data_IF_842158469837
#
_entry.id   IF_842158469837
#
_cell.length_a   1.000
_cell.length_b   1.000
_cell.length_c   1.000
_cell.angle_alpha   90.00
_cell.angle_beta   90.00
_cell.angle_gamma   90.00
#
_symmetry.space_group_name_H-M   'P 1'
#
loop_
_entity.id
_entity.type
_entity.pdbx_description
1 polymer ?
#
# COMPACT_ATOMS: atom_id res chain seq x y z
N UNK A 1 -20.68 -17.10 8.56
CA UNK A 1 -19.69 -16.08 8.36
C UNK A 1 -21.02 -14.98 8.66
N UNK A 2 -20.40 -14.65 9.50
CA UNK A 2 -21.51 -13.01 10.47
C UNK A 2 -21.46 -12.06 9.14
N UNK A 3 -22.66 -11.85 9.50
CA UNK A 3 -23.34 -10.79 7.90
C UNK A 3 -22.75 -9.43 8.59
N UNK A 4 -21.95 -8.42 7.73
CA UNK A 4 -21.98 -7.11 7.74
C UNK A 4 -21.66 -6.60 6.92
N UNK A 5 -21.57 -5.58 6.93
CA UNK A 5 -21.18 -4.47 5.91
C UNK A 5 -20.36 -3.45 6.81
N UNK A 6 -19.15 -2.99 5.63
CA UNK A 6 -17.89 -1.55 5.89
C UNK A 6 -18.14 -0.99 4.84
N UNK A 7 -18.45 0.27 4.97
CA UNK A 7 -17.86 0.91 3.91
C UNK A 7 -16.90 2.24 4.40
N UNK A 8 -15.44 1.96 3.85
CA UNK A 8 -14.49 3.41 3.84
C UNK A 8 -14.88 4.01 2.85
N UNK A 9 -14.60 5.10 2.51
CA UNK A 9 -13.72 6.46 1.53
C UNK A 9 -12.86 6.93 2.14
N UNK A 10 -11.78 6.98 1.62
CA UNK A 10 -10.30 7.31 1.77
C UNK A 10 -9.90 8.57 0.75
N UNK A 11 -9.58 9.71 1.27
CA UNK A 11 -9.44 10.31 0.62
C UNK A 11 -7.75 11.64 1.08
N UNK A 12 -6.78 11.09 0.34
CA UNK A 12 -5.92 11.45 0.92
C UNK A 12 -5.29 12.59 -0.30
N UNK A 13 -4.74 13.53 0.98
CA UNK A 13 -4.58 14.97 0.30
C UNK A 13 -3.65 15.06 -1.43
N UNK A 14 -2.80 13.70 -1.92
CA UNK A 14 -1.77 14.14 -3.18
C UNK A 14 -2.45 13.02 -3.62
N UNK A 15 -3.14 12.12 -3.77
CA UNK A 15 -3.43 10.83 -4.13
C UNK A 15 -4.91 10.97 -4.43
N UNK A 16 -5.35 9.85 -5.09
CA UNK A 16 -6.57 9.69 -5.78
C UNK A 16 -7.57 9.06 -4.65
N UNK A 17 -8.95 9.52 -4.86
CA UNK A 17 -9.96 9.28 -3.58
C UNK A 17 -10.16 7.88 -4.00
N UNK A 18 -10.93 7.07 -3.29
CA UNK A 18 -11.34 6.21 -3.27
C UNK A 18 -12.50 5.23 -2.00
N UNK A 19 -13.61 4.10 -2.47
CA UNK A 19 -14.00 3.93 -1.83
C UNK A 19 -14.05 2.13 -1.51
N UNK A 20 -13.81 2.03 -0.20
CA UNK A 20 -13.90 0.32 -0.24
C UNK A 20 -14.96 0.12 0.39
N UNK A 21 -15.66 -1.21 -0.22
CA UNK A 21 -17.00 -1.81 0.65
C UNK A 21 -16.90 -3.36 1.00
N UNK A 22 -16.72 -3.84 2.09
CA UNK A 22 -17.27 -5.10 1.86
C UNK A 22 -18.17 -5.49 2.55
N UNK A 23 -18.78 -6.50 1.70
CA UNK A 23 -20.30 -7.10 2.00
C UNK A 23 -20.12 -8.39 2.26
N UNK A 24 -20.77 -8.97 3.74
CA UNK A 24 -20.26 -9.94 4.26
C UNK A 24 -21.79 -10.77 4.18
N UNK A 25 -22.41 -11.59 3.44
CA UNK A 25 -23.73 -12.56 3.54
C UNK A 25 -23.42 -13.93 3.98
N UNK A 26 -24.27 -14.60 4.36
CA UNK A 26 -24.20 -15.80 4.89
C UNK A 26 -23.49 -17.12 3.97
N UNK A 27 -23.90 -16.52 2.79
CA UNK A 27 -22.93 -17.39 1.54
C UNK A 27 -21.85 -17.01 1.34
N UNK A 28 -20.98 -15.64 1.08
CA UNK A 28 -20.21 -15.31 0.31
C UNK A 28 -19.77 -13.86 1.22
N UNK A 29 -18.76 -13.65 0.70
CA UNK A 29 -17.83 -12.41 1.27
C UNK A 29 -16.90 -11.79 0.33
N UNK A 30 -17.57 -10.07 -0.01
CA UNK A 30 -16.38 -10.06 -1.24
C UNK A 30 -16.68 -8.03 -0.67
N UNK A 31 -15.11 -7.77 -1.15
CA UNK A 31 -14.07 -6.64 -0.82
C UNK A 31 -14.37 -5.96 -2.50
N UNK A 32 -15.38 -4.90 -2.58
CA UNK A 32 -15.15 -3.83 -3.85
C UNK A 32 -14.46 -2.55 -3.59
N UNK A 33 -13.32 -2.06 -4.78
CA UNK A 33 -12.42 -0.94 -4.13
C UNK A 33 -13.16 -0.20 -5.37
N UNK A 34 -13.93 0.82 -5.57
CA UNK A 34 -13.72 1.94 -6.49
C UNK A 34 -12.75 3.38 -6.36
N UNK A 35 -11.40 3.42 -7.00
CA UNK A 35 -10.68 4.23 -7.35
C UNK A 35 -11.61 5.46 -8.35
N UNK A 36 -11.83 6.37 -7.25
CA UNK A 36 -12.35 7.88 -8.72
C UNK A 36 -11.02 8.69 -9.41
N UNK A 37 -11.02 8.68 -10.49
CA UNK A 37 -10.10 9.58 -10.89
C UNK A 37 -10.20 10.80 -10.75
N UNK A 38 -9.28 11.81 -10.43
CA UNK A 38 -8.89 13.19 -10.15
C UNK A 38 -9.87 14.09 -11.69
N UNK A 39 -9.92 13.86 -13.20
CA UNK A 39 -10.23 13.97 -14.30
C UNK A 39 -10.84 13.60 -15.29
N UNK A 40 -11.53 12.28 -14.97
CA UNK A 40 -12.01 10.95 -15.99
C UNK A 40 -13.31 10.89 -15.13
N UNK A 41 -13.91 10.85 -16.39
CA UNK A 41 -15.37 10.14 -16.01
C UNK A 41 -15.36 8.48 -15.62
N UNK A 42 -13.71 7.69 -16.20
CA UNK A 42 -13.72 6.39 -15.67
C UNK A 42 -13.24 6.45 -14.39
N UNK A 43 -13.63 5.22 -13.75
CA UNK A 43 -13.22 4.75 -12.23
C UNK A 43 -12.41 3.28 -12.66
N UNK A 44 -11.58 3.22 -11.69
CA UNK A 44 -10.83 1.62 -11.55
C UNK A 44 -12.06 1.07 -10.94
N UNK A 45 -12.39 0.35 -10.80
CA UNK A 45 -13.16 -0.56 -10.14
C UNK A 45 -12.58 -2.39 -9.59
N UNK A 46 -12.09 -2.81 -8.92
CA UNK A 46 -11.88 -4.20 -8.78
C UNK A 46 -12.60 -4.69 -7.36
N UNK A 47 -12.99 -5.86 -7.54
CA UNK A 47 -13.63 -6.58 -6.59
C UNK A 47 -13.30 -8.31 -6.41
N UNK A 48 -12.98 -8.40 -4.81
CA UNK A 48 -12.29 -9.92 -4.51
C UNK A 48 -12.94 -10.67 -3.45
N UNK A 49 -13.28 -11.55 -3.91
CA UNK A 49 -13.69 -13.15 -3.04
C UNK A 49 -12.95 -13.00 -1.34
N UNK A 50 -13.40 -12.94 -1.07
CA UNK A 50 -13.04 -13.02 0.61
C UNK A 50 -13.42 -14.27 0.89
N UNK A 51 -12.26 -15.24 1.37
CA UNK A 51 -12.34 -16.44 2.36
C UNK A 51 -12.94 -16.02 3.66
N UNK A 52 -13.84 -17.12 4.24
CA UNK A 52 -14.10 -16.50 5.69
C UNK A 52 -13.56 -16.07 7.13
N UNK A 53 -12.11 -17.24 6.70
CA UNK A 53 -11.46 -16.47 7.69
C UNK A 53 -11.01 -14.90 7.28
N UNK A 54 -11.03 -14.65 6.66
CA UNK A 54 -10.56 -12.98 6.34
C UNK A 54 -11.77 -12.22 6.74
N UNK A 55 -12.73 -12.59 6.38
CA UNK A 55 -13.99 -12.08 6.12
C UNK A 55 -14.35 -12.04 7.67
N UNK A 56 -14.03 -13.11 8.77
CA UNK A 56 -14.47 -12.76 9.83
C UNK A 56 -13.27 -12.29 10.79
N UNK A 57 -12.45 -11.89 11.00
CA UNK A 57 -11.27 -11.45 11.24
C UNK A 57 -11.17 -10.12 10.97
N UNK A 58 -12.22 -9.74 9.75
CA UNK A 58 -12.47 -7.96 9.37
C UNK A 58 -13.34 -7.43 10.50
N UNK A 59 -14.51 -8.38 10.57
CA UNK A 59 -15.48 -8.25 11.69
C UNK A 59 -15.24 -8.12 12.64
N UNK A 60 -14.55 -8.96 13.62
CA UNK A 60 -14.11 -9.11 15.04
C UNK A 60 -13.13 -7.61 14.79
N UNK A 61 -12.38 -7.23 14.35
CA UNK A 61 -11.65 -5.86 14.05
C UNK A 61 -12.59 -4.84 14.17
N UNK A 62 -13.23 -4.56 13.41
CA UNK A 62 -14.34 -3.64 13.30
C UNK A 62 -15.21 -3.46 14.18
N UNK A 63 -15.46 -4.88 14.78
CA UNK A 63 -16.70 -4.51 15.88
C UNK A 63 -16.06 -4.12 16.75
N UNK A 64 -15.13 -4.50 17.30
CA UNK A 64 -14.02 -4.35 18.99
C UNK A 64 -13.77 -2.33 18.71
N UNK A 65 -13.40 -2.53 17.02
CA UNK A 65 -12.87 -0.71 17.51
C UNK A 65 -14.17 0.35 17.34
N UNK A 66 -15.09 -0.31 16.71
CA UNK A 66 -16.30 1.20 16.13
C UNK A 66 -16.91 0.73 17.44
N UNK A 67 -17.33 -0.32 18.09
CA UNK A 67 -18.17 0.31 19.55
C UNK A 67 -17.43 1.41 20.16
N UNK A 68 -16.05 1.59 20.51
CA UNK A 68 -15.57 2.31 21.00
C UNK A 68 -15.26 3.59 20.70
N UNK A 69 -15.74 4.03 19.29
CA UNK A 69 -15.60 5.33 18.26
C UNK A 69 -15.74 6.34 19.43
N UNK A 70 -15.33 7.33 19.33
CA UNK A 70 -15.03 8.84 19.82
C UNK A 70 -14.97 9.34 18.35
N UNK A 71 -15.56 10.69 19.26
CA UNK A 71 -14.99 12.04 17.54
C UNK A 71 -13.84 12.44 17.74
N UNK A 72 -12.97 12.60 19.40
CA UNK A 72 -11.68 12.48 18.80
C UNK A 72 -10.82 12.34 17.85
N UNK A 73 -11.18 11.00 17.35
CA UNK A 73 -10.31 10.76 16.14
C UNK A 73 -10.80 11.13 14.65
N UNK A 74 -11.34 12.22 14.89
CA UNK A 74 -11.88 13.43 13.44
C UNK A 74 -11.20 14.14 13.66
N UNK A 75 -9.93 14.40 13.98
CA UNK A 75 -9.26 15.52 14.23
C UNK A 75 -8.09 15.49 12.75
N UNK A 76 -8.51 16.72 11.95
CA UNK A 76 -8.38 16.83 10.48
C UNK A 76 -6.89 18.07 10.78
N UNK A 77 -5.89 17.46 9.99
CA UNK A 77 -4.54 17.95 9.78
C UNK A 77 -4.65 18.90 8.28
N UNK A 78 -3.33 19.67 8.17
CA UNK A 78 -3.47 20.13 6.56
C UNK A 78 -2.62 19.14 5.71
N UNK A 79 -2.16 17.86 6.00
CA UNK A 79 -1.70 16.87 4.74
C UNK A 79 -2.33 15.97 5.57
N UNK A 80 -1.80 14.72 4.28
CA UNK A 80 -2.02 12.99 4.85
C UNK A 80 -3.36 12.77 3.87
N UNK A 81 -3.93 11.72 4.85
CA UNK A 81 -5.50 11.22 4.85
C UNK A 81 -6.91 11.40 5.30
N UNK A 82 -7.58 11.77 4.87
CA UNK A 82 -8.95 11.63 5.80
C UNK A 82 -9.65 9.98 4.98
N UNK A 83 -10.18 9.42 6.23
CA UNK A 83 -11.06 8.29 6.14
C UNK A 83 -12.43 8.28 6.86
N UNK A 84 -13.57 8.30 5.91
CA UNK A 84 -14.83 8.39 6.44
C UNK A 84 -15.52 6.93 5.84
N UNK A 85 -16.41 6.43 7.15
CA UNK A 85 -17.83 5.22 6.87
C UNK A 85 -18.62 4.44 7.64
N UNK A 86 -19.35 3.69 7.34
CA UNK A 86 -20.14 3.41 7.97
C UNK A 86 -19.44 1.88 8.21
N UNK A 87 -20.66 1.28 9.27
CA UNK A 87 -20.42 0.12 9.64
C UNK A 87 -21.55 -0.60 9.99
N UNK A 88 -22.49 -2.05 9.45
CA UNK A 88 -23.49 -2.47 9.91
C UNK A 88 -23.30 -3.94 10.18
N UNK A 89 -23.74 -4.62 11.08
CA UNK A 89 -24.11 -5.76 11.78
C UNK A 89 -25.59 -6.40 11.96
N UNK A 90 -25.53 -7.46 12.68
CA UNK A 90 -26.83 -7.78 13.20
C UNK A 90 -26.87 -6.77 14.83
N UNK A 91 -25.75 -7.16 15.91
CA UNK A 91 -25.25 -6.66 16.89
C UNK A 91 -25.02 -5.38 17.03
N UNK A 92 -24.54 -4.41 15.82
CA UNK A 92 -23.81 -3.20 16.14
C UNK A 92 -24.15 -2.26 14.82
N UNK A 93 -24.04 -1.03 14.57
CA UNK A 93 -24.48 -0.12 13.67
C UNK A 93 -23.56 1.08 14.10
N UNK A 94 -22.96 1.74 13.42
CA UNK A 94 -22.65 3.41 13.19
C UNK A 94 -22.55 3.44 11.95
N UNK A 95 -23.77 4.46 11.76
CA UNK A 95 -24.09 5.10 10.16
C UNK A 95 -22.50 6.11 10.03
N UNK A 96 -21.90 6.93 10.51
CA UNK A 96 -21.25 7.55 10.70
C UNK A 96 -19.67 7.44 11.06
N UNK A 97 -18.52 7.30 10.80
CA UNK A 97 -17.26 7.06 11.97
C UNK A 97 -16.30 8.37 10.80
N UNK A 98 -15.04 8.76 11.34
CA UNK A 98 -14.42 9.23 10.12
C UNK A 98 -12.69 9.33 11.57
N UNK A 99 -11.70 9.33 10.62
CA UNK A 99 -10.15 9.38 11.37
C UNK A 99 -9.44 10.12 10.00
N UNK A 100 -8.45 10.75 10.82
CA UNK A 100 -7.50 11.45 9.79
C UNK A 100 -6.10 10.71 10.14
N UNK A 101 -5.41 10.46 8.92
CA UNK A 101 -3.94 9.78 9.56
C UNK A 101 -3.47 9.00 10.97
N UNK A 102 -4.06 8.38 11.12
CA UNK A 102 -3.95 7.83 11.98
C UNK A 102 -2.81 7.23 12.48
N UNK A 103 -2.07 7.74 13.84
CA UNK A 103 -0.89 6.88 13.90
C UNK A 103 -0.61 5.15 14.20
N UNK A 104 0.39 4.40 13.51
CA UNK A 104 0.58 3.23 14.25
C UNK A 104 0.31 3.47 15.80
N UNK A 105 -0.53 2.06 15.87
CA UNK A 105 -1.00 1.51 17.24
C UNK A 105 -2.06 2.34 18.00
N UNK A 106 -2.68 3.15 17.41
CA UNK A 106 -4.12 3.72 17.55
C UNK A 106 -5.29 2.69 16.68
N UNK A 107 -6.34 2.61 17.20
CA UNK A 107 -7.52 1.56 16.92
C UNK A 107 -7.67 2.22 15.16
N UNK A 108 -7.95 3.41 14.77
CA UNK A 108 -7.82 3.70 13.74
C UNK A 108 -6.77 2.89 12.65
N UNK A 109 -5.36 3.05 13.01
CA UNK A 109 -4.51 2.49 12.32
C UNK A 109 -4.95 1.02 11.64
N UNK A 110 -4.87 -0.10 13.17
CA UNK A 110 -6.04 -1.28 13.61
C UNK A 110 -6.59 -1.72 12.47
N UNK A 111 -7.79 -0.77 12.17
CA UNK A 111 -8.87 -0.88 11.62
C UNK A 111 -9.01 -1.32 10.11
N UNK A 112 -7.92 0.06 10.05
CA UNK A 112 -7.34 0.38 8.22
C UNK A 112 -6.38 -0.84 7.68
N UNK A 113 -5.84 -1.39 8.75
CA UNK A 113 -4.79 -2.55 8.37
C UNK A 113 -5.28 -4.13 8.01
N UNK A 114 -6.32 -4.28 8.67
CA UNK A 114 -7.18 -5.42 8.74
C UNK A 114 -7.48 -5.31 7.52
N UNK A 115 -8.30 -4.33 6.95
CA UNK A 115 -9.24 -3.60 5.43
C UNK A 115 -8.14 -3.81 4.38
N UNK A 116 -6.77 -3.22 4.70
CA UNK A 116 -5.74 -2.92 3.62
C UNK A 116 -5.19 -4.59 3.14
N UNK A 117 -4.86 -5.25 4.52
CA UNK A 117 -4.76 -6.38 4.26
C UNK A 117 -5.58 -7.68 3.63
N UNK A 118 -6.52 -7.21 3.16
CA UNK A 118 -7.67 -7.96 2.46
C UNK A 118 -6.82 -8.36 1.24
N UNK A 119 -6.05 -6.98 0.65
CA UNK A 119 -5.79 -7.32 -0.89
C UNK A 119 -4.13 -7.92 -0.84
N UNK A 120 -4.24 -9.04 -1.29
CA UNK A 120 -2.51 -9.77 -1.25
C UNK A 120 -2.25 -9.41 -2.45
N UNK A 121 -0.96 -8.45 -2.87
CA UNK A 121 -0.76 -7.91 -4.08
C UNK A 121 0.48 -9.38 -4.48
N UNK A 122 0.79 -10.27 -3.54
CA UNK A 122 1.79 -11.50 -3.99
C UNK A 122 1.03 -12.38 -4.75
N UNK A 123 -0.14 -12.07 -4.25
CA UNK A 123 -0.92 -14.03 -5.07
C UNK A 123 -1.93 -13.85 -6.22
N UNK A 124 -2.54 -12.19 -6.31
CA UNK A 124 -3.69 -12.19 -7.02
C UNK A 124 -3.17 -11.04 -8.36
N UNK A 125 -3.30 -11.74 -9.46
CA UNK A 125 -3.20 -11.46 -10.75
C UNK A 125 -3.77 -9.68 -10.89
N UNK A 126 -2.90 -8.82 -10.04
CA UNK A 126 -3.79 -7.23 -10.23
C UNK A 126 -3.17 -6.72 -11.20
N UNK A 127 -3.36 -6.28 -12.30
CA UNK A 127 -2.96 -4.92 -13.28
C UNK A 127 -2.46 -3.82 -12.59
N UNK A 128 -1.07 -3.52 -12.90
CA UNK A 128 -0.37 -2.50 -12.45
C UNK A 128 -1.22 -0.95 -11.82
N UNK A 129 -1.94 -0.48 -12.70
CA UNK A 129 -3.19 0.34 -12.24
C UNK A 129 -3.51 0.73 -10.95
N UNK A 130 -4.24 -0.75 -10.35
CA UNK A 130 -4.40 -0.87 -9.12
C UNK A 130 -3.53 -0.76 -8.23
N UNK A 131 -2.34 -1.35 -8.61
CA UNK A 131 -1.43 -2.01 -7.98
C UNK A 131 -0.62 -0.06 -7.20
N UNK A 132 -0.36 0.16 -8.16
CA UNK A 132 0.11 1.66 -8.23
C UNK A 132 -0.48 2.42 -7.21
N UNK A 133 -1.93 2.23 -7.50
CA UNK A 133 -2.80 3.13 -6.24
C UNK A 133 -3.19 2.36 -5.11
N UNK A 134 -3.18 1.07 -4.85
CA UNK A 134 -3.13 0.68 -3.62
C UNK A 134 -1.57 0.72 -2.42
N UNK A 135 -0.05 1.07 -3.77
CA UNK A 135 1.02 1.41 -2.96
C UNK A 135 0.54 2.68 -2.58
N UNK A 136 0.38 3.46 -3.31
CA UNK A 136 0.17 4.81 -2.95
C UNK A 136 -1.28 5.18 -1.78
N UNK A 137 -1.88 4.40 -1.59
CA UNK A 137 -2.56 4.30 -0.74
C UNK A 137 -2.17 3.87 0.79
N UNK A 138 -0.97 3.05 0.80
CA UNK A 138 -0.74 2.10 1.75
C UNK A 138 0.53 3.08 2.09
N UNK A 139 1.25 4.09 1.29
CA UNK A 139 2.36 4.94 1.97
C UNK A 139 1.85 5.91 2.56
N UNK A 140 0.43 6.18 3.03
CA UNK A 140 -0.20 7.53 3.98
C UNK A 140 -0.06 6.82 5.05
N UNK A 141 -0.04 5.60 5.74
CA UNK A 141 0.02 4.59 6.82
C UNK A 141 1.08 3.90 7.11
N UNK A 142 1.28 3.89 8.47
CA UNK A 142 2.36 3.49 9.19
C UNK A 142 2.57 1.88 9.04
N UNK A 143 2.61 1.29 8.27
CA UNK A 143 3.10 -0.42 7.86
C UNK A 143 4.25 -0.44 8.07
N UNK A 144 5.62 0.03 7.76
CA UNK A 144 6.52 -0.23 6.95
C UNK A 144 7.36 0.38 5.92
N UNK A 145 8.28 0.15 5.60
CA UNK A 145 8.68 1.37 4.50
C UNK A 145 8.23 0.79 3.17
N UNK A 146 8.31 1.73 2.01
CA UNK A 146 8.11 1.59 1.02
C UNK A 146 8.42 0.49 0.03
N UNK A 147 9.03 -0.56 0.75
CA UNK A 147 9.95 -1.54 -0.31
C UNK A 147 9.33 -3.13 0.15
N UNK A 148 9.14 -3.85 -0.82
CA UNK A 148 8.68 -5.33 -0.72
C UNK A 148 9.81 -6.37 -1.83
N UNK A 149 10.32 -7.30 -1.14
CA UNK A 149 10.56 -8.62 -2.03
C UNK A 149 9.32 -9.25 -2.69
N UNK A 150 9.26 -9.39 -3.64
CA UNK A 150 8.80 -10.69 -4.33
C UNK A 150 9.42 -11.79 -4.79
N UNK A 151 9.19 -12.92 -4.47
CA UNK A 151 9.28 -14.03 -4.80
C UNK A 151 9.42 -14.30 -5.62
N UNK A 152 10.14 -15.28 -7.11
CA UNK A 152 10.28 -15.66 -8.16
C UNK A 152 12.15 -15.88 -8.81
N UNK A 153 12.23 -16.06 -9.65
CA UNK A 153 13.70 -16.33 -10.45
C UNK A 153 13.81 -15.43 -11.28
N UNK A 154 14.34 -14.02 -11.27
CA UNK A 154 14.86 -13.53 -10.68
C UNK A 154 14.08 -13.05 -9.58
N UNK A 155 14.58 -13.09 -8.62
CA UNK A 155 13.82 -12.29 -7.32
C UNK A 155 13.40 -10.69 -7.95
N UNK A 156 12.75 -9.80 -7.30
CA UNK A 156 12.19 -8.18 -7.05
C UNK A 156 12.23 -7.53 -6.00
N UNK A 157 12.90 -6.98 -6.25
CA UNK A 157 13.26 -5.69 -4.86
C UNK A 157 12.24 -4.53 -5.45
N UNK A 158 11.20 -5.05 -5.12
CA UNK A 158 10.02 -3.58 -5.25
C UNK A 158 10.05 -2.16 -4.54
N UNK A 159 10.52 -1.13 -5.19
CA UNK A 159 10.34 0.02 -4.03
C UNK A 159 9.33 1.30 -4.66
N UNK A 160 8.49 1.72 -3.92
CA UNK A 160 7.34 2.20 -4.71
C UNK A 160 7.21 3.98 -3.43
N UNK A 161 6.38 5.04 -4.05
CA UNK A 161 6.41 5.86 -3.28
C UNK A 161 7.83 6.55 -2.99
N UNK A 162 7.40 7.31 -1.88
CA UNK A 162 9.01 8.46 -1.24
C UNK A 162 9.40 7.50 0.55
N UNK A 163 10.94 7.62 -0.17
CA UNK A 163 11.78 6.91 0.54
C UNK A 163 12.25 7.86 1.96
N UNK A 164 12.08 8.21 3.05
CA UNK A 164 12.78 9.53 3.48
C UNK A 164 14.02 8.41 4.95
N UNK A 165 14.95 9.68 5.16
CA UNK A 165 16.05 9.19 5.41
C UNK A 165 16.10 8.35 6.93
N UNK A 166 14.94 8.69 7.47
CA UNK A 166 14.53 7.56 9.00
C UNK A 166 14.14 6.44 8.19
N UNK A 167 14.07 5.78 6.94
CA UNK A 167 14.08 5.12 6.74
C UNK A 167 15.53 3.54 6.07
N UNK A 168 16.72 4.70 6.40
CA UNK A 168 17.78 3.87 6.27
C UNK A 168 18.01 2.53 6.95
N UNK A 169 17.92 2.11 8.06
CA UNK A 169 18.53 1.65 8.50
C UNK A 169 17.65 0.01 8.61
N UNK A 170 15.88 0.09 8.10
CA UNK A 170 14.99 -0.93 7.12
C UNK A 170 15.45 -1.22 6.32
N UNK A 171 16.18 -0.23 5.17
CA UNK A 171 16.52 -0.43 3.90
C UNK A 171 17.19 -1.26 3.86
N UNK A 172 18.91 -0.95 4.47
CA UNK A 172 19.94 -1.64 4.68
C UNK A 172 19.58 -2.89 5.27
N UNK A 173 18.84 -2.96 5.74
CA UNK A 173 18.54 -4.24 6.69
C UNK A 173 17.96 -5.32 4.69
N UNK A 174 17.20 -4.61 5.07
CA UNK A 174 16.36 -5.02 3.20
C UNK A 174 17.37 -5.89 2.41
N UNK A 175 18.35 -4.66 1.96
CA UNK A 175 19.13 -5.12 1.02
C UNK A 175 20.56 -6.20 1.39
N UNK A 176 20.74 -5.89 2.03
CA UNK A 176 21.70 -6.38 3.06
C UNK A 176 21.25 -8.33 2.91
N UNK A 177 19.94 -8.79 3.46
CA UNK A 177 18.96 -9.81 2.76
C UNK A 177 19.33 -10.51 1.66
N UNK A 178 19.67 -9.62 0.61
CA UNK A 178 19.71 -9.96 -0.66
C UNK A 178 20.67 -10.98 -0.49
N UNK A 179 20.84 -12.15 -0.67
CA UNK A 179 22.41 -12.72 -1.20
C UNK A 179 22.84 -12.53 -2.12
N UNK A 180 24.13 -11.84 -2.56
CA UNK A 180 24.81 -11.41 -3.87
C UNK A 180 25.02 -12.12 -4.72
N UNK A 181 24.75 -13.44 -5.09
CA UNK A 181 24.94 -14.35 -6.23
C UNK A 181 23.85 -14.27 -6.86
N UNK A 182 22.95 -14.53 -6.15
CA UNK A 182 21.51 -14.85 -6.87
C UNK A 182 21.04 -13.39 -7.91
N UNK A 183 20.09 -13.60 -9.12
CA UNK A 183 19.83 -12.47 -10.38
C UNK A 183 18.75 -10.97 -9.29
N UNK A 184 18.59 -9.95 -9.88
CA UNK A 184 18.24 -9.28 -8.98
C UNK A 184 16.71 -8.70 -10.08
N UNK A 185 15.43 -7.79 -9.83
CA UNK A 185 15.17 -6.79 -10.64
C UNK A 185 14.89 -6.07 -9.52
N UNK A 186 15.60 -4.82 -9.81
CA UNK A 186 14.72 -3.64 -8.71
C UNK A 186 13.73 -2.82 -9.66
N UNK A 187 12.57 -2.91 -9.58
CA UNK A 187 11.24 -2.35 -9.40
C UNK A 187 10.92 -1.03 -9.23
N UNK A 188 11.29 -0.16 -9.91
CA UNK A 188 10.71 1.60 -9.26
C UNK A 188 9.89 2.16 -10.22
N UNK A 189 9.11 1.34 -10.77
CA UNK A 189 7.70 1.97 -11.47
C UNK A 189 7.24 2.75 -11.40
N UNK A 190 6.99 2.69 -9.63
CA UNK A 190 5.91 3.68 -8.70
C UNK A 190 6.50 4.43 -7.98
N UNK A 191 7.88 4.45 -8.06
CA UNK A 191 9.10 5.46 -7.33
C UNK A 191 8.55 7.02 -7.37
N UNK A 192 8.14 7.94 -6.18
CA UNK A 192 8.20 9.45 -6.78
C UNK A 192 9.14 9.90 -5.93
N UNK A 193 10.28 9.47 -5.24
CA UNK A 193 11.54 10.42 -4.23
C UNK A 193 11.79 9.71 -3.34
N UNK A 194 13.28 10.14 -3.27
CA UNK A 194 14.27 9.91 -1.94
C UNK A 194 14.64 11.38 -1.55
N UNK A 195 15.23 11.17 -0.36
CA UNK A 195 16.38 11.90 0.55
C UNK A 195 17.63 11.16 -0.46
N UNK A 196 18.36 12.46 -0.94
CA UNK A 196 19.90 12.32 -1.51
C UNK A 196 20.92 11.64 -0.43
N UNK A 197 20.71 11.56 0.48
CA UNK A 197 21.49 10.66 1.41
C UNK A 197 21.50 9.19 1.67
N UNK A 198 20.17 8.74 1.12
CA UNK A 198 20.07 6.87 0.87
C UNK A 198 20.97 6.35 0.15
N UNK A 199 21.24 7.44 -1.02
CA UNK A 199 22.00 6.86 -2.27
C UNK A 199 22.95 5.69 -2.41
N UNK A 200 24.13 6.11 -0.82
CA UNK A 200 25.18 5.15 -0.35
C UNK A 200 24.34 3.62 0.35
N UNK A 201 23.47 3.86 0.42
CA UNK A 201 22.62 2.26 1.11
C UNK A 201 22.58 1.44 -0.19
N UNK A 202 22.11 1.98 -1.49
CA UNK A 202 22.22 0.88 -2.60
C UNK A 202 23.05 0.95 -2.90
N UNK A 203 24.20 0.95 -2.91
CA UNK A 203 25.35 0.23 -3.54
C UNK A 203 25.91 -1.19 -3.58
N UNK A 204 25.02 -1.54 -2.27
CA UNK A 204 25.53 -3.15 -1.86
C UNK A 204 24.47 -4.09 -3.30
N UNK A 205 23.71 -3.13 -4.16
CA UNK A 205 22.68 -4.24 -5.54
C UNK A 205 23.61 -3.49 -6.46
N UNK A 206 24.34 -2.48 -6.61
CA UNK A 206 25.64 -2.12 -7.54
C UNK A 206 26.52 -2.93 -7.99
N UNK A 207 27.38 -3.35 -6.52
CA UNK A 207 28.58 -3.87 -6.62
C UNK A 207 28.50 -5.60 -6.53
N UNK A 208 26.87 -6.00 -5.87
CA UNK A 208 27.09 -7.47 -6.04
C UNK A 208 27.18 -8.26 -7.40
N UNK A 209 28.04 -9.78 -7.04
CA UNK A 209 28.24 -10.16 -8.44
C UNK A 209 27.00 -11.36 -9.16
N UNK A 210 26.24 -11.32 -8.56
CA UNK A 210 24.64 -11.46 -9.46
C UNK A 210 24.30 -10.43 -10.16
N UNK A 211 23.71 -10.58 -11.34
CA UNK A 211 22.81 -9.56 -12.17
C UNK A 211 22.37 -8.56 -11.36
N UNK A 212 22.06 -7.41 -11.55
CA UNK A 212 21.23 -6.74 -11.34
C UNK A 212 20.32 -6.11 -12.66
N UNK A 213 18.96 -6.08 -12.30
CA UNK A 213 18.17 -5.37 -13.48
C UNK A 213 17.18 -3.72 -13.16
N UNK A 214 17.46 -3.53 -13.96
CA UNK A 214 16.56 -2.01 -12.96
C UNK A 214 15.12 -1.45 -13.89
N UNK A 215 14.04 -1.72 -13.61
CA UNK A 215 12.78 -0.89 -14.03
C UNK A 215 12.61 0.41 -13.31
N UNK A 216 12.38 1.40 -14.01
CA UNK A 216 12.66 2.64 -13.85
C UNK A 216 11.45 3.31 -14.05
N UNK A 217 10.73 4.24 -13.02
CA UNK A 217 10.38 5.51 -13.29
C UNK A 217 10.81 6.76 -14.13
N UNK A 218 10.19 7.93 -14.60
CA UNK A 218 11.21 9.27 -14.77
C UNK A 218 11.87 9.65 -13.30
N UNK A 219 10.82 9.55 -12.44
CA UNK A 219 11.41 10.36 -11.25
C UNK A 219 12.52 9.49 -10.58
N UNK A 220 12.37 8.22 -10.87
CA UNK A 220 13.81 7.46 -10.36
C UNK A 220 15.08 7.77 -11.02
N UNK A 221 15.35 8.00 -12.50
CA UNK A 221 16.27 8.71 -12.94
C UNK A 221 17.60 9.32 -12.40
N UNK A 222 16.74 10.62 -12.29
CA UNK A 222 18.22 11.33 -11.70
C UNK A 222 18.84 10.71 -10.13
N UNK A 223 18.14 9.88 -9.73
CA UNK A 223 18.81 9.44 -8.15
C UNK A 223 19.88 8.05 -8.92
N UNK A 224 19.25 7.38 -9.96
CA UNK A 224 20.44 6.11 -10.13
C UNK A 224 20.88 7.09 -10.90
N UNK A 225 20.96 7.96 -11.88
CA UNK A 225 22.47 8.93 -12.14
C UNK A 225 23.42 9.35 -10.82
N UNK A 226 23.11 9.90 -9.60
CA UNK A 226 23.15 9.68 -8.54
C UNK A 226 24.28 8.34 -7.89
N UNK A 227 23.94 7.46 -8.05
CA UNK A 227 24.26 6.04 -7.48
C UNK A 227 24.91 5.90 -8.40
N UNK A 228 25.25 6.35 -9.99
CA UNK A 228 26.28 5.33 -10.77
C UNK A 228 25.82 4.12 -11.29
N UNK A 229 24.26 4.25 -11.36
CA UNK A 229 23.97 2.48 -11.72
C UNK A 229 24.44 2.84 -13.05
N UNK A 230 24.48 1.92 -13.62
CA UNK A 230 25.12 1.21 -15.42
C UNK A 230 24.14 0.95 -15.68
N UNK A 231 23.21 2.40 -16.70
CA UNK A 231 22.59 1.93 -17.64
C UNK A 231 22.13 1.29 -18.10
N UNK A 232 21.30 0.09 -17.76
CA UNK A 232 20.58 -1.23 -18.22
C UNK A 232 19.57 -1.12 -17.90
N UNK A 233 18.70 0.10 -18.44
CA UNK A 233 16.88 0.03 -18.51
C UNK A 233 16.40 -1.03 -18.79
N UNK A 234 15.80 -1.51 -18.30
CA UNK A 234 15.37 -2.66 -19.10
C UNK A 234 14.02 -2.57 -20.04
N UNK A 235 12.96 -1.45 -19.22
CA UNK A 235 11.87 -0.42 -19.90
C UNK A 235 11.62 0.88 -18.90
N UNK A 236 11.36 1.82 -19.89
CA UNK A 236 10.59 3.04 -19.36
C UNK A 236 9.42 2.63 -19.75
N UNK A 237 8.00 2.70 -18.73
CA UNK A 237 6.51 2.23 -18.81
C UNK A 237 6.44 3.69 -19.10
N UNK A 238 6.09 4.14 -20.29
CA UNK A 238 5.24 5.17 -20.83
C UNK A 238 4.32 5.56 -19.83
N UNK A 239 4.07 6.56 -18.95
CA UNK A 239 2.90 7.12 -18.00
C UNK A 239 1.62 7.79 -18.50
#
# INVERSE_FOLDING_TARGET
>A
MKEYALQIDFSPSFHRSSKWTVSCLSSHAELTVVVKERFEESSLQRTFKLCSDRANHLFEVCYEILRHYSNDWSLIGFDGISAQGSFTSEAFSLDKFSFWSPERNEYPHNLVEALLGLVNLNSLKIDDKFTSYYEQLYSYFDFGIPVRIIEGNPKRLRIYCGLSSDMEEELSKIIRDIKPEEDLIVDMTNFDFMGTMLCPVFRPLIERPGSTRWIVSAEAIPYLEMMTVPMQIVQQTEG
#
